data_IF_308572422879
#
_entry.id   IF_308572422879
#
_cell.length_a   1.000
_cell.length_b   1.000
_cell.length_c   1.000
_cell.angle_alpha   90.00
_cell.angle_beta   90.00
_cell.angle_gamma   90.00
#
_symmetry.space_group_name_H-M   'P 1'
#
loop_
_entity.id
_entity.type
_entity.pdbx_description
1 polymer ?
#
# COMPACT_ATOMS: atom_id res chain seq x y z
N UNK A 1 0.51 -10.72 -14.77
CA UNK A 1 0.94 -9.93 -16.15
C UNK A 1 -0.63 -8.85 -16.20
N UNK A 2 -1.36 -9.66 -16.13
CA UNK A 2 -2.86 -8.97 -16.45
C UNK A 2 -2.96 -8.18 -15.79
N UNK A 3 -2.42 -7.45 -14.66
CA UNK A 3 -2.43 -6.06 -14.00
C UNK A 3 -1.90 -4.96 -14.12
N UNK A 4 -0.56 -5.33 -14.76
CA UNK A 4 0.62 -5.11 -15.41
C UNK A 4 -0.53 -4.28 -16.62
N UNK A 5 -0.86 -5.30 -17.34
CA UNK A 5 -1.50 -5.11 -18.93
C UNK A 5 -2.55 -3.89 -18.74
N UNK A 6 -3.35 -3.86 -17.67
CA UNK A 6 -4.45 -3.23 -17.29
C UNK A 6 -4.02 -1.48 -16.90
N UNK A 7 -2.92 -1.67 -15.75
CA UNK A 7 -3.01 -0.11 -15.63
C UNK A 7 -1.58 0.27 -15.60
N UNK A 8 -0.54 -0.13 -16.52
CA UNK A 8 0.69 0.59 -16.68
C UNK A 8 0.54 1.73 -17.99
N UNK A 9 -0.48 0.71 -19.21
CA UNK A 9 -0.53 1.97 -20.42
C UNK A 9 -0.87 3.12 -19.91
N UNK A 10 -2.49 3.15 -18.97
CA UNK A 10 -3.11 4.22 -18.97
C UNK A 10 -1.92 5.13 -17.69
N UNK A 11 -1.28 4.74 -16.62
CA UNK A 11 -0.53 5.12 -16.31
C UNK A 11 0.64 6.03 -16.91
N UNK A 12 1.23 5.55 -17.37
CA UNK A 12 2.11 5.85 -18.74
C UNK A 12 1.90 7.25 -19.55
N UNK A 13 0.51 7.41 -19.52
CA UNK A 13 -0.02 8.01 -21.12
C UNK A 13 -0.50 9.20 -20.14
N UNK A 14 -0.59 8.81 -18.98
CA UNK A 14 -0.57 10.30 -17.98
C UNK A 14 -2.41 10.09 -18.38
N UNK A 15 -3.45 9.15 -18.27
CA UNK A 15 -4.97 8.93 -18.44
C UNK A 15 -4.82 9.05 -16.96
N UNK A 16 -4.82 8.46 -16.17
CA UNK A 16 -4.72 7.29 -15.28
C UNK A 16 -3.53 8.07 -14.26
N UNK A 17 -4.14 8.78 -13.15
CA UNK A 17 -2.79 9.67 -11.80
C UNK A 17 -2.96 8.40 -10.76
N UNK A 18 -1.51 8.16 -10.59
CA UNK A 18 -1.54 7.04 -9.48
C UNK A 18 -0.22 7.62 -8.31
N UNK A 19 -1.34 7.38 -6.97
CA UNK A 19 -0.38 8.02 -5.89
C UNK A 19 0.14 6.36 -4.71
N UNK A 20 1.54 7.14 -4.56
CA UNK A 20 2.21 6.03 -3.71
C UNK A 20 1.60 6.42 -2.02
N UNK A 21 0.87 5.39 -1.26
CA UNK A 21 0.84 5.28 -0.14
C UNK A 21 1.85 4.43 1.02
N UNK A 22 2.49 5.12 1.46
CA UNK A 22 3.70 4.38 2.70
C UNK A 22 3.54 4.79 3.82
N UNK A 23 4.00 6.36 3.89
CA UNK A 23 4.01 7.25 4.94
C UNK A 23 2.58 7.25 5.94
N UNK A 24 2.19 7.26 7.18
CA UNK A 24 1.67 7.33 8.14
C UNK A 24 2.04 8.38 9.13
N UNK A 25 0.56 8.74 10.12
CA UNK A 25 1.54 9.93 10.99
C UNK A 25 2.44 9.71 12.20
N UNK A 26 2.60 8.39 12.42
CA UNK A 26 3.48 7.70 12.93
C UNK A 26 4.78 6.68 12.26
N UNK A 27 4.59 6.45 11.46
CA UNK A 27 5.47 5.94 10.52
C UNK A 27 5.94 6.30 9.23
N UNK A 28 7.08 6.78 8.71
CA UNK A 28 7.90 7.41 7.65
C UNK A 28 9.40 6.38 7.37
N UNK A 29 10.29 7.12 7.79
CA UNK A 29 11.56 5.95 7.70
C UNK A 29 11.45 4.99 8.09
N UNK A 30 10.69 4.08 8.97
CA UNK A 30 10.39 3.18 9.25
C UNK A 30 9.34 2.26 9.18
N UNK A 31 9.45 2.48 7.27
CA UNK A 31 8.00 1.76 6.68
C UNK A 31 7.71 0.24 6.72
N UNK A 32 8.86 -0.84 7.18
CA UNK A 32 8.44 -1.68 7.65
C UNK A 32 7.59 -1.92 8.91
N UNK A 33 7.54 -0.64 10.14
CA UNK A 33 6.68 -0.35 11.26
C UNK A 33 5.12 0.20 11.45
N UNK A 34 4.51 0.54 9.70
CA UNK A 34 3.76 0.84 9.16
C UNK A 34 1.87 0.31 10.22
N UNK A 35 1.48 1.25 10.45
CA UNK A 35 0.26 0.47 11.62
C UNK A 35 -1.28 0.42 10.93
N UNK A 36 -1.13 1.16 9.05
CA UNK A 36 -2.11 0.56 7.99
C UNK A 36 -2.48 -1.04 8.51
N UNK A 37 -3.55 -2.09 8.59
CA UNK A 37 -3.66 -2.77 7.94
C UNK A 37 -4.60 -3.46 7.13
N UNK A 38 -4.61 -4.64 6.23
CA UNK A 38 -5.44 -4.90 5.44
C UNK A 38 -6.12 -6.85 5.92
N UNK A 39 -7.20 -7.10 6.42
CA UNK A 39 -7.31 -8.47 6.84
C UNK A 39 -8.43 -8.70 5.50
N UNK A 40 -7.91 -10.17 5.51
CA UNK A 40 -8.62 -10.94 4.57
C UNK A 40 -10.26 -11.04 4.65
N UNK A 41 -10.88 -10.90 4.38
CA UNK A 41 -12.46 -11.34 4.61
C UNK A 41 -13.12 -11.78 3.17
N UNK A 42 -13.36 -13.13 3.32
CA UNK A 42 -13.66 -13.74 1.84
C UNK A 42 -12.89 -14.07 0.77
N UNK A 43 -13.13 -13.00 -0.42
CA UNK A 43 -12.38 -12.78 -1.30
C UNK A 43 -11.61 -11.46 -1.81
N UNK A 44 -11.68 -10.57 -0.58
CA UNK A 44 -11.94 -9.02 -0.12
C UNK A 44 -10.93 -8.97 0.60
N UNK A 45 -10.53 -7.64 0.51
CA UNK A 45 -9.37 -6.96 1.58
C UNK A 45 -9.87 -6.02 1.91
N UNK A 46 -10.11 -5.75 3.76
CA UNK A 46 -10.63 -4.87 3.98
C UNK A 46 -9.28 -3.86 4.59
N UNK A 47 -9.14 -2.60 4.37
CA UNK A 47 -8.13 -1.29 5.01
C UNK A 47 -8.59 -0.76 5.85
N UNK A 48 -7.73 -0.45 7.01
CA UNK A 48 -7.96 -0.03 7.93
C UNK A 48 -6.55 0.75 8.15
N UNK A 49 -6.35 2.20 8.58
CA UNK A 49 -5.72 2.81 8.57
C UNK A 49 -5.61 4.35 8.54
N UNK A 50 -4.16 5.28 8.46
CA UNK A 50 -3.93 6.40 7.91
C UNK A 50 -2.77 6.76 7.05
N UNK A 51 -3.19 7.26 6.14
CA UNK A 51 -1.72 7.54 5.58
C UNK A 51 -1.66 9.30 5.63
N UNK A 52 -0.58 10.07 5.73
CA UNK A 52 0.02 11.58 5.73
C UNK A 52 1.26 11.51 4.29
N UNK A 53 0.54 12.61 4.13
CA UNK A 53 1.94 12.81 3.12
C UNK A 53 1.63 12.45 1.66
N UNK A 54 0.34 12.34 1.44
CA UNK A 54 0.42 11.16 0.25
C UNK A 54 0.05 12.40 -1.46
N UNK A 55 1.50 12.54 -1.86
CA UNK A 55 1.51 13.38 -3.38
C UNK A 55 0.45 12.75 -4.07
N UNK A 56 -0.98 13.41 -4.78
CA UNK A 56 -1.51 13.15 -5.52
C UNK A 56 -2.46 12.65 -4.71
N UNK A 57 -2.74 12.49 -3.27
CA UNK A 57 -4.61 12.50 -2.71
C UNK A 57 -5.32 13.49 -2.84
N UNK A 58 -6.35 13.01 -2.62
CA UNK A 58 -7.99 13.67 -3.42
C UNK A 58 -8.22 13.66 -5.26
N UNK A 59 -6.83 13.47 -5.86
CA UNK A 59 -6.65 13.98 -7.45
C UNK A 59 -6.25 12.52 -8.10
N UNK A 60 -5.53 11.47 -7.63
CA UNK A 60 -5.38 10.38 -8.01
C UNK A 60 -6.57 9.56 -7.99
N UNK A 61 -6.28 8.75 -9.19
CA UNK A 61 -7.15 7.69 -9.58
C UNK A 61 -6.80 6.05 -9.24
N UNK A 62 -5.93 5.97 -8.63
CA UNK A 62 -5.18 4.98 -7.97
C UNK A 62 -4.60 4.92 -7.06
N UNK A 63 -4.37 4.43 -6.19
CA UNK A 63 -3.70 4.72 -4.72
C UNK A 63 -3.23 2.78 -4.52
N UNK A 64 -1.93 3.31 -4.21
CA UNK A 64 -0.73 1.89 -4.01
C UNK A 64 -0.48 1.90 -2.65
N UNK A 65 -1.15 1.02 -2.23
CA UNK A 65 -1.43 1.39 -0.70
C UNK A 65 -0.37 -0.08 -0.14
N UNK A 66 0.94 0.66 0.90
CA UNK A 66 1.62 -0.40 1.52
C UNK A 66 0.82 -0.62 3.28
N UNK A 67 0.83 -2.16 3.57
CA UNK A 67 0.12 -2.23 4.24
C UNK A 67 0.03 -3.78 5.13
N UNK A 68 0.34 -3.69 6.67
CA UNK A 68 -0.08 -5.28 7.57
C UNK A 68 -0.66 -5.99 6.67
N UNK A 69 -0.31 -6.94 6.09
CA UNK A 69 -1.62 -8.16 6.23
C UNK A 69 -1.42 -9.25 7.27
N UNK A 70 -0.44 -9.06 8.27
CA UNK A 70 -0.39 -10.49 9.60
C UNK A 70 0.28 -9.45 10.98
N UNK A 71 -0.42 -10.00 11.70
CA UNK A 71 0.93 -9.83 12.82
C UNK A 71 1.47 -11.26 14.11
N UNK A 72 1.26 -12.21 12.59
CA UNK A 72 2.15 -13.43 13.45
C UNK A 72 3.68 -12.77 12.91
N UNK A 73 4.59 -13.41 14.82
CA UNK A 73 5.96 -13.34 14.90
C UNK A 73 6.61 -13.56 13.82
N UNK A 74 6.05 -15.35 13.61
CA UNK A 74 7.16 -16.23 12.80
C UNK A 74 7.20 -15.91 11.14
N UNK A 75 6.33 -15.21 10.50
CA UNK A 75 6.32 -14.31 9.02
C UNK A 75 7.23 -13.27 9.30
N UNK A 76 7.15 -12.31 10.36
CA UNK A 76 7.74 -11.12 10.45
C UNK A 76 9.19 -11.82 10.57
N UNK A 77 9.36 -12.95 11.55
CA UNK A 77 11.08 -12.99 11.76
C UNK A 77 11.53 -13.34 9.92
N UNK A 78 10.81 -14.60 9.19
CA UNK A 78 11.34 -14.90 8.24
C UNK A 78 11.79 -13.72 7.17
N UNK A 79 10.55 -12.86 7.33
CA UNK A 79 10.68 -11.10 6.70
C UNK A 79 11.76 -10.34 6.91
N UNK A 80 12.16 -10.47 8.25
CA UNK A 80 13.12 -9.48 8.67
C UNK A 80 14.41 -9.31 7.75
N UNK A 81 14.63 -9.49 6.84
CA UNK A 81 15.50 -8.93 5.96
C UNK A 81 15.43 -8.15 4.67
N UNK A 82 13.73 -7.81 4.96
CA UNK A 82 13.43 -6.65 4.21
C UNK A 82 12.79 -5.61 4.93
N UNK A 83 12.44 -6.15 6.15
CA UNK A 83 12.00 -5.16 7.44
C UNK A 83 12.72 -5.05 8.56
#
# INVERSE_FOLDING_TARGET
DEQKQTWLPKIASGEELGALCITEPFAGSDAANVFTSATKDGDEWVLNGKKRFITGAGVSDRYFIYAKTSHDKALRKQYGHIT
#
